data_IF_523881238072
#
_entry.id   IF_523881238072
#
_cell.length_a   1.000
_cell.length_b   1.000
_cell.length_c   1.000
_cell.angle_alpha   90.00
_cell.angle_beta   90.00
_cell.angle_gamma   90.00
#
_symmetry.space_group_name_H-M   'P 1'
#
loop_
_entity.id
_entity.type
_entity.pdbx_description
1 polymer ?
#
# COMPACT_ATOMS: atom_id res chain seq x y z
N UNK A 1 -3.72 -0.04 -14.35
CA UNK A 1 -5.04 -0.16 -14.35
C UNK A 1 -5.31 -0.04 -12.93
N UNK A 2 -6.10 0.45 -12.34
CA UNK A 2 -6.35 0.84 -11.03
C UNK A 2 -7.56 -0.58 -10.52
N UNK A 3 -7.79 -1.16 -9.52
CA UNK A 3 -7.64 -2.13 -8.95
C UNK A 3 -8.66 -1.56 -7.31
N UNK A 4 -10.06 -1.70 -7.49
CA UNK A 4 -10.57 -2.20 -6.05
C UNK A 4 -11.12 -3.46 -5.49
N UNK A 5 -10.68 -3.23 -4.23
CA UNK A 5 -11.21 -4.68 -3.48
C UNK A 5 -11.93 -4.27 -2.38
N UNK A 6 -12.80 -5.63 -2.32
CA UNK A 6 -14.23 -4.82 -1.32
C UNK A 6 -14.14 -6.28 -0.06
N UNK A 7 -14.10 -5.54 0.73
CA UNK A 7 -14.44 -6.84 1.91
C UNK A 7 -15.50 -5.63 2.83
N UNK A 8 -15.93 -7.29 3.64
CA UNK A 8 -17.04 -7.14 4.48
C UNK A 8 -16.92 -7.18 5.59
N UNK A 9 -16.96 -6.76 6.90
CA UNK A 9 -17.49 -6.81 8.43
C UNK A 9 -18.69 -7.02 8.76
N UNK A 10 -19.09 -8.33 9.23
CA UNK A 10 -20.28 -8.15 9.97
C UNK A 10 -20.45 -9.10 11.03
N UNK A 11 -21.54 -9.27 11.93
CA UNK A 11 -21.63 -9.73 13.58
C UNK A 11 -22.80 -11.33 12.61
N UNK A 12 -22.60 -12.08 13.23
CA UNK A 12 -23.53 -13.28 13.16
C UNK A 12 -24.36 -13.34 13.72
N UNK A 13 -26.00 -14.45 14.25
CA UNK A 13 -26.73 -14.63 15.19
C UNK A 13 -25.82 -15.16 15.77
N UNK A 14 -25.04 -15.91 16.20
CA UNK A 14 -24.29 -16.31 17.38
C UNK A 14 -23.34 -15.29 18.30
N UNK A 15 -23.42 -13.49 17.66
CA UNK A 15 -22.64 -12.86 17.76
C UNK A 15 -20.90 -12.69 17.90
N UNK A 16 -20.71 -13.77 16.46
CA UNK A 16 -19.53 -13.58 15.83
C UNK A 16 -19.02 -12.34 14.52
N UNK A 17 -17.82 -12.19 15.37
CA UNK A 17 -17.25 -10.97 14.25
C UNK A 17 -16.63 -11.66 13.01
N UNK A 18 -17.35 -12.04 11.64
CA UNK A 18 -16.76 -12.19 10.72
C UNK A 18 -16.24 -11.28 9.61
N UNK A 19 -15.06 -11.41 8.96
CA UNK A 19 -15.11 -10.88 7.92
C UNK A 19 -14.71 -11.32 6.77
N UNK A 20 -15.13 -11.31 5.54
CA UNK A 20 -14.85 -11.90 4.15
C UNK A 20 -15.04 -10.98 2.99
N UNK A 21 -13.91 -11.36 2.25
CA UNK A 21 -13.32 -10.50 0.97
C UNK A 21 -14.75 -10.85 0.20
N UNK A 22 -15.24 -10.05 -0.87
CA UNK A 22 -15.78 -10.08 -1.73
C UNK A 22 -15.37 -10.41 -3.21
N UNK A 23 -14.07 -9.48 -3.13
CA UNK A 23 -13.36 -9.68 -4.52
C UNK A 23 -12.67 -8.28 -4.86
N UNK A 24 -12.03 -8.41 -5.87
CA UNK A 24 -11.72 -7.85 -6.85
C UNK A 24 -11.96 -7.41 -7.88
N UNK A 25 -12.42 -5.87 -8.02
CA UNK A 25 -12.95 -5.15 -9.14
C UNK A 25 -11.94 -4.26 -9.78
N UNK A 26 -12.01 -4.30 -11.39
CA UNK A 26 -11.59 -3.60 -12.05
C UNK A 26 -12.21 -2.29 -12.69
N UNK A 27 -12.67 -1.40 -11.91
CA UNK A 27 -13.12 0.09 -12.63
C UNK A 27 -12.41 0.26 -13.74
N UNK A 28 -13.38 1.02 -14.71
CA UNK A 28 -12.60 1.68 -16.06
C UNK A 28 -11.92 3.30 -15.74
N UNK A 29 -12.57 3.59 -14.39
CA UNK A 29 -12.18 5.05 -14.08
C UNK A 29 -12.33 4.94 -12.60
N UNK A 30 -11.24 5.73 -11.68
CA UNK A 30 -11.60 6.32 -10.48
C UNK A 30 -12.05 7.29 -9.75
N UNK A 31 -13.16 7.76 -10.64
CA UNK A 31 -14.39 8.60 -10.01
C UNK A 31 -14.91 8.36 -9.28
N UNK A 32 -15.64 8.75 -7.74
CA UNK A 32 -16.53 7.84 -6.60
C UNK A 32 -17.87 7.87 -7.12
N UNK A 33 -18.60 8.57 -8.37
CA UNK A 33 -19.27 7.84 -8.87
C UNK A 33 -19.10 6.01 -9.06
N UNK A 34 -18.16 5.80 -9.99
CA UNK A 34 -17.53 4.67 -10.54
C UNK A 34 -17.96 3.97 -9.64
N UNK A 35 -16.99 4.04 -8.58
CA UNK A 35 -16.75 2.85 -7.39
C UNK A 35 -18.12 2.82 -6.59
N UNK A 36 -19.02 3.82 -6.72
CA UNK A 36 -20.00 3.82 -5.31
C UNK A 36 -20.92 2.96 -6.19
N UNK A 37 -20.73 3.12 -7.71
CA UNK A 37 -22.06 2.15 -8.32
C UNK A 37 -21.27 0.55 -8.48
N UNK A 38 -19.70 0.40 -8.34
CA UNK A 38 -19.46 -1.01 -8.23
C UNK A 38 -19.95 -1.81 -7.07
N UNK A 39 -19.36 -0.81 -5.85
CA UNK A 39 -20.49 -0.91 -4.57
C UNK A 39 -21.97 -1.38 -4.66
N UNK A 40 -22.68 -1.03 -4.85
CA UNK A 40 -23.73 -1.06 -4.75
C UNK A 40 -24.19 -2.44 -5.89
N UNK A 41 -23.59 -2.63 -6.71
CA UNK A 41 -23.55 -3.22 -7.81
C UNK A 41 -23.52 -5.21 -7.47
N UNK A 42 -21.99 -4.83 -6.70
CA UNK A 42 -21.79 -6.25 -5.40
C UNK A 42 -22.67 -7.00 -4.76
N UNK A 43 -23.06 -5.98 -3.93
CA UNK A 43 -24.20 -5.99 -3.06
C UNK A 43 -25.93 -6.38 -3.53
N UNK A 44 -26.24 -5.82 -4.85
CA UNK A 44 -27.04 -6.11 -5.84
C UNK A 44 -26.82 -7.74 -6.36
N UNK A 45 -25.91 -7.98 -7.06
CA UNK A 45 -25.37 -9.25 -7.31
C UNK A 45 -25.87 -10.85 -6.08
N UNK A 46 -25.18 -10.28 -4.88
CA UNK A 46 -25.20 -11.03 -3.66
C UNK A 46 -26.36 -11.01 -3.26
N UNK A 47 -27.15 -10.35 -3.19
CA UNK A 47 -29.09 -10.45 -3.21
C UNK A 47 -28.84 -9.86 -1.35
N UNK A 48 -27.84 -8.81 -1.37
CA UNK A 48 -27.73 -8.63 0.06
C UNK A 48 -28.26 -6.80 0.04
N UNK A 49 -29.47 -6.80 0.71
CA UNK A 49 -30.33 -5.15 0.57
C UNK A 49 -29.23 -4.65 2.19
N UNK A 50 -29.02 -3.61 1.82
CA UNK A 50 -27.80 -3.03 2.36
C UNK A 50 -28.18 -2.30 3.28
N UNK A 51 -29.32 -1.78 2.81
CA UNK A 51 -30.27 -1.05 3.57
C UNK A 51 -29.56 -0.17 5.09
N UNK A 52 -30.46 -0.46 6.57
CA UNK A 52 -30.29 -0.03 7.67
C UNK A 52 -29.22 -0.94 8.34
N UNK A 53 -28.72 -2.19 7.26
CA UNK A 53 -27.54 -2.84 7.61
C UNK A 53 -25.93 -2.01 7.87
N UNK A 54 -26.16 -1.44 6.30
CA UNK A 54 -24.88 -0.50 6.70
C UNK A 54 -24.31 0.19 7.34
N UNK A 55 -23.87 0.10 8.62
CA UNK A 55 -23.62 0.79 10.06
C UNK A 55 -22.13 1.08 9.52
N UNK A 56 -21.45 1.14 8.79
CA UNK A 56 -19.90 1.85 8.88
C UNK A 56 -19.70 1.40 6.85
N UNK A 57 -18.45 2.53 6.98
CA UNK A 57 -18.18 2.40 5.87
C UNK A 57 -16.25 2.65 6.27
N UNK A 58 -15.18 2.23 5.81
CA UNK A 58 -13.95 2.52 6.26
C UNK A 58 -12.75 2.69 4.66
N UNK A 59 -12.49 3.52 4.43
CA UNK A 59 -11.61 4.18 3.05
C UNK A 59 -10.44 4.90 3.41
N UNK A 60 -9.38 4.94 2.70
CA UNK A 60 -8.62 5.49 3.02
C UNK A 60 -8.42 7.30 2.60
N UNK A 61 -7.21 8.03 2.66
CA UNK A 61 -7.80 9.41 3.02
C UNK A 61 -7.87 10.10 1.65
N UNK A 62 -7.96 9.18 0.33
CA UNK A 62 -8.28 9.57 -1.14
C UNK A 62 -9.48 10.51 -1.16
N UNK A 63 -9.41 11.85 -1.79
CA UNK A 63 -10.45 12.77 -1.90
C UNK A 63 -11.69 11.78 -2.83
N UNK A 64 -11.64 11.52 -3.70
CA UNK A 64 -11.96 9.77 -4.31
C UNK A 64 -12.97 9.59 -3.33
N UNK A 65 -12.41 8.64 -2.32
CA UNK A 65 -13.33 7.82 -1.03
C UNK A 65 -13.38 8.14 -0.07
N UNK A 66 -12.95 9.05 0.92
CA UNK A 66 -13.43 10.12 1.82
C UNK A 66 -13.67 11.39 1.81
N UNK A 67 -13.90 11.89 0.43
CA UNK A 67 -14.61 13.05 0.62
C UNK A 67 -15.60 13.46 1.10
N UNK A 68 -15.64 14.29 1.68
CA UNK A 68 -17.41 14.90 2.35
C UNK A 68 -18.16 15.65 1.49
N UNK A 69 -17.68 16.18 0.23
CA UNK A 69 -19.36 16.86 -0.83
C UNK A 69 -18.92 15.29 -1.51
N UNK A 70 -18.14 15.09 -2.37
CA UNK A 70 -18.43 14.49 -3.80
C UNK A 70 -17.44 12.85 -3.54
N UNK A 71 -17.31 12.33 -2.37
CA UNK A 71 -16.64 11.38 -2.44
C UNK A 71 -17.70 10.15 -2.34
N UNK A 72 -16.85 8.68 -2.41
CA UNK A 72 -17.91 7.33 -2.10
C UNK A 72 -18.58 7.27 -0.82
N UNK A 73 -17.42 7.84 -0.17
CA UNK A 73 -18.52 7.68 1.50
C UNK A 73 -18.86 8.92 1.89
N UNK A 74 -19.54 10.05 1.15
CA UNK A 74 -20.59 10.92 1.20
C UNK A 74 -21.75 10.30 0.46
N UNK A 75 -21.47 9.81 -1.00
CA UNK A 75 -22.30 9.09 -1.81
C UNK A 75 -23.24 8.20 -1.06
N UNK A 76 -22.48 7.21 -0.34
CA UNK A 76 -23.21 5.83 -0.15
C UNK A 76 -23.80 6.48 1.55
N UNK A 77 -23.35 7.06 2.38
CA UNK A 77 -24.20 8.32 2.96
C UNK A 77 -25.15 8.77 2.99
N UNK A 78 -25.61 9.63 1.71
CA UNK A 78 -26.95 10.33 1.02
C UNK A 78 -28.11 9.37 0.96
N UNK A 79 -27.11 7.75 0.31
CA UNK A 79 -28.26 6.92 0.32
C UNK A 79 -28.67 5.78 1.79
N UNK A 80 -27.96 6.10 2.48
CA UNK A 80 -28.10 5.08 3.80
C UNK A 80 -27.75 6.11 4.66
N UNK A 81 -28.59 7.16 5.46
CA UNK A 81 -28.37 8.22 6.62
C UNK A 81 -27.26 7.71 7.49
N UNK A 82 -27.66 6.46 7.97
CA UNK A 82 -27.68 5.59 8.89
C UNK A 82 -26.04 5.21 9.34
N UNK A 83 -25.42 5.55 7.78
CA UNK A 83 -24.01 5.07 7.67
C UNK A 83 -22.83 5.72 8.19
N UNK A 84 -21.75 5.60 8.94
CA UNK A 84 -20.34 6.13 9.57
C UNK A 84 -19.08 6.22 8.36
N UNK A 85 -19.01 7.09 8.45
CA UNK A 85 -17.30 6.65 8.05
C UNK A 85 -16.20 6.77 8.70
N UNK A 86 -15.44 6.00 8.54
CA UNK A 86 -14.04 5.63 9.15
C UNK A 86 -12.87 5.86 8.19
N UNK A 87 -11.86 6.45 9.06
CA UNK A 87 -10.76 6.65 8.15
C UNK A 87 -9.73 5.02 8.33
N UNK A 88 -9.34 4.69 7.34
CA UNK A 88 -8.23 3.44 6.59
C UNK A 88 -7.39 3.32 8.31
N UNK A 89 -7.57 2.61 9.24
CA UNK A 89 -6.47 2.66 10.18
C UNK A 89 -4.69 2.42 9.43
N UNK A 90 -4.67 1.54 9.11
CA UNK A 90 -3.43 1.24 8.29
C UNK A 90 -2.86 2.65 7.52
N UNK A 91 -3.69 3.53 7.04
CA UNK A 91 -3.30 4.28 6.29
C UNK A 91 -2.66 5.71 7.38
N UNK A 92 -4.22 5.61 7.92
CA UNK A 92 -3.31 6.42 9.27
C UNK A 92 -2.47 6.46 9.75
N UNK A 93 -1.65 5.19 10.23
CA UNK A 93 -0.47 4.27 11.05
C UNK A 93 0.22 4.97 9.57
N UNK A 94 0.18 4.57 8.69
CA UNK A 94 0.96 4.51 7.95
C UNK A 94 2.04 6.45 7.63
N UNK A 95 0.96 6.90 7.58
CA UNK A 95 1.47 8.25 7.67
C UNK A 95 2.08 8.98 8.86
N UNK A 96 1.46 8.53 10.13
CA UNK A 96 2.20 8.77 11.45
C UNK A 96 3.61 8.67 10.97
N UNK A 97 4.17 6.89 10.89
CA UNK A 97 5.37 6.35 10.79
C UNK A 97 6.07 7.54 9.88
N UNK A 98 5.46 7.82 9.11
CA UNK A 98 6.29 8.30 7.74
C UNK A 98 6.51 9.52 8.53
N UNK A 99 5.86 10.60 8.75
CA UNK A 99 6.23 11.80 9.44
C UNK A 99 7.16 11.87 10.49
N UNK A 100 6.77 10.91 11.44
CA UNK A 100 7.67 10.79 12.79
C UNK A 100 8.95 10.21 12.12
N UNK A 101 9.27 9.21 11.32
CA UNK A 101 10.60 9.05 10.72
C UNK A 101 11.59 9.88 9.87
N UNK A 102 10.71 11.12 8.88
CA UNK A 102 11.64 12.31 8.59
C UNK A 102 12.05 13.00 9.69
N UNK A 103 11.42 12.98 10.99
CA UNK A 103 12.13 14.16 11.71
C UNK A 103 12.97 13.81 12.66
N UNK A 104 13.21 12.19 12.94
CA UNK A 104 14.63 11.46 13.00
C UNK A 104 15.44 11.38 11.78
N UNK A 105 16.59 11.93 12.11
CA UNK A 105 17.59 12.34 11.18
C UNK A 105 17.99 10.46 10.90
N UNK A 106 18.86 10.35 12.01
CA UNK A 106 19.43 8.84 11.84
C UNK A 106 18.24 7.93 11.18
N UNK A 107 17.00 7.63 11.32
CA UNK A 107 16.17 6.92 10.98
C UNK A 107 16.07 7.38 9.32
N UNK A 108 16.24 8.33 9.13
CA UNK A 108 15.65 9.13 7.93
C UNK A 108 17.13 8.75 6.59
N UNK A 109 18.26 9.34 7.50
CA UNK A 109 19.34 8.90 6.67
C UNK A 109 19.58 7.27 6.62
N UNK A 110 19.25 6.13 7.19
CA UNK A 110 19.60 5.11 7.23
C UNK A 110 18.03 4.15 6.12
N UNK A 111 17.38 4.94 5.76
CA UNK A 111 16.35 4.51 5.03
C UNK A 111 16.11 5.23 3.73
N UNK A 112 17.26 6.24 3.32
CA UNK A 112 17.35 6.80 2.51
C UNK A 112 18.35 6.30 1.59
N UNK A 113 19.92 5.98 2.74
CA UNK A 113 20.76 4.63 2.45
C UNK A 113 19.72 3.85 1.54
N UNK A 114 19.44 3.02 2.33
CA UNK A 114 18.74 1.74 1.73
C UNK A 114 17.74 1.92 0.55
N UNK A 115 17.36 2.95 0.39
CA UNK A 115 16.10 3.47 -0.97
C UNK A 115 17.27 3.75 -1.98
N UNK A 116 18.53 4.40 -1.79
CA UNK A 116 19.49 4.72 -2.85
C UNK A 116 20.21 3.45 -3.27
N UNK A 117 20.16 2.77 -2.50
CA UNK A 117 21.46 1.67 -2.88
C UNK A 117 20.76 0.47 -3.54
N UNK A 118 18.64 0.16 -3.80
CA UNK A 118 18.06 -0.51 -3.80
C UNK A 118 17.37 0.17 -5.64
N UNK A 119 17.76 1.59 -5.71
CA UNK A 119 17.55 2.62 -6.47
C UNK A 119 18.87 2.33 -7.82
N UNK A 120 20.06 2.39 -7.21
CA UNK A 120 20.67 2.41 -8.37
C UNK A 120 21.11 0.94 -8.70
N UNK A 121 21.17 0.25 -8.08
CA UNK A 121 20.84 -1.24 -8.83
C UNK A 121 19.94 -1.61 -10.00
N UNK A 122 18.56 -1.27 -9.48
CA UNK A 122 17.91 -0.58 -10.82
C UNK A 122 17.58 -0.09 -11.65
N UNK A 123 19.10 0.88 -11.89
CA UNK A 123 19.26 1.78 -12.32
C UNK A 123 19.19 1.48 -14.19
N UNK A 124 20.06 0.65 -13.83
CA UNK A 124 20.87 -0.29 -15.29
C UNK A 124 20.92 -1.84 -15.02
N UNK A 125 20.60 -2.04 -16.40
CA UNK A 125 20.28 -3.82 -16.56
C UNK A 125 21.72 -4.11 -16.24
N UNK A 126 22.88 -3.28 -16.48
CA UNK A 126 24.15 -3.78 -16.27
C UNK A 126 24.95 -3.93 -14.49
N UNK A 127 24.03 -3.09 -13.91
CA UNK A 127 24.42 -2.78 -12.27
C UNK A 127 23.17 -3.81 -11.67
N UNK A 128 22.05 -4.02 -12.26
CA UNK A 128 21.31 -5.15 -11.88
C UNK A 128 21.75 -6.38 -12.24
N UNK A 129 22.86 -6.50 -13.45
CA UNK A 129 23.27 -8.36 -13.60
C UNK A 129 24.90 -8.28 -12.43
N UNK A 130 25.29 -7.10 -12.54
CA UNK A 130 26.64 -7.31 -11.38
C UNK A 130 26.29 -7.58 -10.04
N UNK A 131 24.53 -7.11 -9.62
CA UNK A 131 24.24 -6.76 -7.98
C UNK A 131 24.07 -9.00 -8.23
N UNK A 132 23.53 -9.22 -9.17
CA UNK A 132 23.13 -10.98 -9.20
C UNK A 132 24.10 -11.67 -9.10
N UNK A 133 25.51 -11.30 -9.69
CA UNK A 133 26.45 -11.81 -9.81
C UNK A 133 27.21 -11.93 -8.18
N UNK A 134 27.00 -11.09 -7.53
CA UNK A 134 27.54 -10.67 -5.91
C UNK A 134 26.72 -11.53 -5.06
N UNK A 135 25.82 -11.40 -5.43
CA UNK A 135 24.49 -12.29 -4.73
C UNK A 135 24.57 -14.13 -5.11
N UNK A 136 25.30 -14.15 -5.45
CA UNK A 136 25.17 -16.26 -6.50
C UNK A 136 23.88 -16.16 -6.34
N UNK A 137 23.92 -17.53 -5.92
CA UNK A 137 22.23 -18.69 -5.75
C UNK A 137 21.30 -18.07 -5.00
N UNK A 138 21.71 -17.28 -3.89
CA UNK A 138 20.66 -16.44 -3.29
C UNK A 138 20.19 -15.56 -3.50
N UNK A 139 19.84 -14.34 -4.58
CA UNK A 139 19.62 -13.91 -4.97
C UNK A 139 18.27 -12.88 -4.23
N UNK A 140 18.18 -12.10 -3.00
CA UNK A 140 18.08 -11.23 -2.43
C UNK A 140 17.77 -9.75 -3.40
N UNK A 141 16.80 -9.56 -3.89
CA UNK A 141 16.91 -7.80 -4.36
C UNK A 141 16.96 -7.41 -3.62
N UNK A 142 17.15 -6.10 -3.43
CA UNK A 142 17.14 -4.98 -2.79
C UNK A 142 15.82 -4.35 -2.81
N UNK A 143 14.74 -4.10 -2.08
CA UNK A 143 13.37 -2.82 -2.06
C UNK A 143 13.93 -1.83 -1.84
N UNK A 144 13.45 -0.78 -3.54
CA UNK A 144 12.95 0.21 -3.15
C UNK A 144 12.14 1.26 -2.25
N UNK A 145 12.44 1.55 -1.41
CA UNK A 145 11.51 2.34 -0.70
C UNK A 145 9.97 2.86 -1.34
N UNK A 146 8.99 2.63 -0.79
CA UNK A 146 7.78 3.75 -1.51
C UNK A 146 7.21 4.36 -0.29
N UNK A 147 6.77 5.38 -1.15
CA UNK A 147 5.75 6.55 0.32
C UNK A 147 4.31 6.07 0.51
N UNK A 148 3.86 5.46 0.17
CA UNK A 148 2.35 4.50 0.54
C UNK A 148 2.32 3.61 1.27
N UNK A 149 3.68 2.85 1.37
CA UNK A 149 3.17 1.75 1.92
C UNK A 149 4.46 1.58 2.83
N UNK A 150 4.59 1.80 3.93
CA UNK A 150 5.23 1.89 5.29
C UNK A 150 5.57 0.78 5.77
N UNK A 151 4.72 -0.33 5.59
CA UNK A 151 4.89 -1.72 6.01
C UNK A 151 6.24 -2.69 5.03
N UNK A 152 6.66 -2.04 3.94
CA UNK A 152 7.24 -2.72 2.98
C UNK A 152 9.19 -2.06 3.76
N UNK A 153 8.93 -1.05 4.46
CA UNK A 153 10.16 -0.47 5.03
C UNK A 153 11.02 -1.42 5.97
N UNK A 154 10.48 -2.46 6.70
CA UNK A 154 11.19 -3.07 7.86
C UNK A 154 12.07 -4.32 6.69
N UNK A 155 11.25 -4.63 5.59
CA UNK A 155 11.83 -6.00 4.59
C UNK A 155 12.87 -5.19 3.89
N UNK A 156 12.53 -3.92 3.42
CA UNK A 156 14.09 -3.54 2.76
C UNK A 156 15.04 -2.77 4.28
N UNK A 157 14.95 -2.63 5.28
CA UNK A 157 16.08 -2.78 6.52
C UNK A 157 16.43 -4.03 6.19
N UNK A 158 15.54 -5.21 6.80
CA UNK A 158 16.17 -6.21 7.15
C UNK A 158 17.20 -6.82 5.45
N UNK A 159 16.74 -6.96 4.50
CA UNK A 159 17.13 -6.82 2.68
C UNK A 159 18.73 -6.33 3.20
N UNK A 160 18.61 -5.36 3.56
CA UNK A 160 20.04 -4.35 3.03
C UNK A 160 21.00 -4.58 4.35
N UNK A 161 20.39 -4.93 5.59
CA UNK A 161 21.11 -5.69 6.38
C UNK A 161 21.58 -6.84 6.24
N UNK A 162 20.74 -7.99 5.97
CA UNK A 162 21.07 -9.43 5.47
C UNK A 162 22.42 -9.16 4.30
N UNK A 163 22.33 -8.30 3.41
CA UNK A 163 22.63 -7.87 2.11
C UNK A 163 24.14 -7.08 2.26
N UNK A 164 24.47 -6.31 3.43
CA UNK A 164 25.27 -5.49 3.44
C UNK A 164 26.95 -5.91 3.30
N UNK A 165 27.32 -6.53 3.36
CA UNK A 165 28.21 -6.78 2.89
C UNK A 165 28.10 -6.88 1.17
N UNK A 166 27.26 -7.17 0.63
CA UNK A 166 27.20 -7.14 -1.11
C UNK A 166 27.06 -5.92 -1.38
N UNK A 167 26.09 -5.21 -0.74
CA UNK A 167 25.89 -3.52 -1.04
C UNK A 167 27.71 -3.27 -0.83
N UNK A 168 28.24 -3.01 0.35
CA UNK A 168 29.72 -2.75 0.55
C UNK A 168 30.18 -2.89 -0.77
N UNK A 169 30.47 -4.54 -1.95
CA UNK A 169 30.91 -4.59 -2.51
C UNK A 169 30.69 -4.08 -3.93
N UNK A 170 29.34 -4.31 -4.03
CA UNK A 170 28.51 -3.28 -5.30
C UNK A 170 29.34 -1.94 -5.42
N UNK A 171 29.17 -1.00 -4.14
CA UNK A 171 29.49 -0.12 -4.19
C UNK A 171 30.94 0.56 -4.60
N UNK A 172 31.81 -0.45 -3.42
CA UNK A 172 33.60 -0.19 -4.00
C UNK A 172 33.59 -0.87 -5.30
N UNK A 173 32.85 -1.77 -6.21
CA UNK A 173 33.30 -2.07 -7.51
C UNK A 173 32.70 -0.45 -8.92
N UNK A 174 31.69 0.01 -8.18
CA UNK A 174 31.33 1.33 -8.82
C UNK A 174 32.09 2.17 -8.91
N UNK A 175 32.89 2.13 -7.55
CA UNK A 175 33.75 3.68 -7.56
C UNK A 175 35.27 3.37 -8.54
N UNK A 176 35.40 1.79 -8.74
CA UNK A 176 36.11 1.29 -9.44
C UNK A 176 36.32 1.45 -11.00
N UNK A 177 34.70 1.23 -11.20
CA UNK A 177 34.26 1.14 -12.75
C UNK A 177 34.53 2.72 -13.85
N UNK A 178 35.61 3.17 -13.79
CA UNK A 178 35.67 3.97 -14.47
C UNK A 178 35.19 4.37 -15.78
N UNK A 179 33.82 3.44 -16.45
CA UNK A 179 33.58 3.57 -17.28
C UNK A 179 31.93 4.38 -17.31
N UNK A 180 31.95 4.60 -16.31
CA UNK A 180 30.33 5.64 -15.70
C UNK A 180 30.56 7.01 -16.27
#
# INVERSE_FOLDING_TARGET
MEQVSITVRYVSEDLNVNEDLLGFYYPPDCSSKTLTKIILDVFCHLNVLLGSKLCCVSFDGASTMSGNISGVQMRLKNLFPGTYFVHCGNHSLDLVLQEVSSKVTFVADALNFVHQCASLVKELPKRKAQWTNLCGENVIMLQALCPTRWCIRETALKQAENNYKNIQNFLLELLNDSSL
#
